data_IF_004351102729
#
_entry.id   IF_004351102729
#
_cell.length_a   1.000
_cell.length_b   1.000
_cell.length_c   1.000
_cell.angle_alpha   90.00
_cell.angle_beta   90.00
_cell.angle_gamma   90.00
#
_symmetry.space_group_name_H-M   'P 1'
#
loop_
_entity.id
_entity.type
_entity.pdbx_description
1 polymer ?
#
# COMPACT_ATOMS: atom_id res chain seq x y z
N UNK A 1 8.18 3.88 26.38
CA UNK A 1 7.12 2.71 25.88
C UNK A 1 7.70 1.94 24.41
N UNK A 2 7.12 0.48 24.44
CA UNK A 2 7.54 0.07 23.41
C UNK A 2 6.33 -0.07 22.34
N UNK A 3 6.45 -0.38 21.28
CA UNK A 3 6.05 -0.42 20.47
C UNK A 3 4.78 -1.58 20.93
N UNK A 4 3.73 -1.97 20.36
CA UNK A 4 2.91 -3.32 20.80
C UNK A 4 2.78 -4.05 19.62
N UNK A 5 2.74 -5.01 19.93
CA UNK A 5 3.70 -6.03 19.25
C UNK A 5 2.24 -6.13 18.06
N UNK A 6 2.25 -6.13 16.86
CA UNK A 6 1.56 -6.65 15.69
C UNK A 6 0.98 -7.89 16.32
N UNK A 7 -0.57 -7.89 15.67
CA UNK A 7 -1.99 -8.85 16.25
C UNK A 7 -2.06 -9.88 14.29
N UNK A 8 -1.61 -11.24 14.67
CA UNK A 8 -1.51 -11.90 13.65
C UNK A 8 -3.06 -12.62 13.09
N UNK A 9 -3.94 -12.19 12.73
CA UNK A 9 -5.46 -13.19 12.62
C UNK A 9 -5.44 -14.48 11.37
N UNK A 10 -6.16 -15.47 12.16
CA UNK A 10 -6.28 -16.79 11.30
C UNK A 10 -6.50 -16.33 10.27
N UNK A 11 -7.45 -15.35 9.36
CA UNK A 11 -7.22 -15.09 8.33
C UNK A 11 -6.24 -14.96 6.86
N UNK A 12 -5.36 -14.10 7.85
CA UNK A 12 -4.03 -13.67 7.39
C UNK A 12 -4.19 -12.43 6.59
N UNK A 13 -5.39 -11.64 6.08
CA UNK A 13 -5.99 -10.56 5.68
C UNK A 13 -5.72 -9.79 6.71
N UNK A 14 -5.48 -8.52 5.71
CA UNK A 14 -4.75 -6.90 6.71
C UNK A 14 -5.03 -5.97 5.99
N UNK A 15 -5.86 -4.86 6.13
CA UNK A 15 -6.06 -3.91 5.62
C UNK A 15 -4.57 -3.29 5.91
N UNK A 16 -3.50 -2.65 4.89
CA UNK A 16 -2.14 -1.75 5.82
C UNK A 16 -2.78 -0.58 4.77
N UNK A 17 -1.86 0.20 5.53
CA UNK A 17 -1.87 2.10 5.17
C UNK A 17 -0.67 2.53 5.61
N UNK A 18 0.10 2.93 4.54
CA UNK A 18 1.28 3.85 4.71
C UNK A 18 1.01 4.98 4.63
N UNK A 19 1.50 6.27 5.06
CA UNK A 19 1.46 7.92 5.44
C UNK A 19 2.58 8.31 4.94
N UNK A 20 2.83 9.45 4.17
CA UNK A 20 3.73 10.45 4.02
C UNK A 20 3.84 10.98 5.42
N UNK A 21 5.60 11.47 5.59
CA UNK A 21 5.97 12.34 6.99
C UNK A 21 5.23 13.67 6.74
N UNK A 22 5.24 13.82 7.78
CA UNK A 22 4.50 15.20 8.14
C UNK A 22 3.12 15.72 6.69
N UNK A 23 2.42 14.66 6.15
CA UNK A 23 1.64 14.76 5.30
C UNK A 23 2.05 15.19 3.98
N UNK A 24 3.22 14.96 3.80
CA UNK A 24 4.23 15.43 2.31
C UNK A 24 3.35 14.04 1.02
N UNK A 25 3.43 14.49 -0.10
CA UNK A 25 2.77 13.93 -1.37
C UNK A 25 3.58 12.36 -1.08
N UNK A 26 3.30 11.31 -1.86
CA UNK A 26 4.32 10.04 -2.05
C UNK A 26 4.71 9.98 -3.68
N UNK A 27 3.42 10.50 -4.12
CA UNK A 27 3.54 10.11 -5.96
C UNK A 27 3.39 12.25 -6.33
N UNK A 28 4.12 11.75 -7.29
CA UNK A 28 3.58 13.57 -8.35
C UNK A 28 3.50 13.32 -9.61
N UNK A 29 3.64 11.81 -9.77
CA UNK A 29 3.47 11.44 -11.57
C UNK A 29 3.08 10.04 -11.54
N UNK A 30 2.76 9.99 -12.68
CA UNK A 30 2.31 8.23 -12.79
C UNK A 30 3.14 7.37 -12.71
N UNK A 31 4.84 7.85 -13.54
CA UNK A 31 6.05 7.01 -13.01
C UNK A 31 6.01 6.66 -11.63
N UNK A 32 5.80 7.34 -10.81
CA UNK A 32 6.04 7.18 -9.35
C UNK A 32 4.89 5.98 -9.27
N UNK A 33 4.18 6.29 -9.04
CA UNK A 33 2.80 5.40 -8.83
C UNK A 33 3.16 3.91 -10.14
N UNK A 34 3.70 3.43 -10.73
CA UNK A 34 3.63 2.24 -11.15
C UNK A 34 5.31 1.71 -10.54
N UNK A 35 6.06 2.92 -9.96
CA UNK A 35 7.31 2.17 -9.94
C UNK A 35 6.88 1.70 -8.30
N UNK A 36 5.62 2.23 -7.86
CA UNK A 36 5.78 1.45 -6.09
C UNK A 36 4.99 0.33 -6.53
N UNK A 37 3.74 0.44 -7.59
CA UNK A 37 2.89 -1.21 -7.99
C UNK A 37 3.72 -2.24 -8.44
N UNK A 38 5.38 -1.91 -9.10
CA UNK A 38 6.40 -2.68 -9.33
C UNK A 38 7.07 -3.77 -8.08
N UNK A 39 7.24 -2.36 -7.47
CA UNK A 39 7.68 -2.86 -6.03
C UNK A 39 6.68 -3.49 -5.29
N UNK A 40 5.34 -3.44 -4.96
CA UNK A 40 4.76 -3.81 -4.35
C UNK A 40 4.66 -5.48 -4.99
N UNK A 41 4.28 -5.55 -6.38
CA UNK A 41 4.51 -7.04 -6.91
C UNK A 41 5.43 -7.57 -6.83
N UNK A 42 6.69 -6.83 -6.93
CA UNK A 42 7.72 -7.50 -6.83
C UNK A 42 8.41 -8.42 -5.45
N UNK A 43 7.94 -7.76 -4.71
CA UNK A 43 7.96 -8.15 -2.72
C UNK A 43 7.30 -8.89 -2.46
N UNK A 44 5.96 -8.76 -3.15
CA UNK A 44 4.67 -9.72 -2.99
C UNK A 44 4.82 -11.22 -3.02
N UNK A 45 5.49 -11.05 -4.40
CA UNK A 45 6.43 -12.40 -5.25
C UNK A 45 6.73 -13.26 -4.39
N UNK A 46 7.99 -12.12 -3.73
CA UNK A 46 8.96 -12.81 -2.98
C UNK A 46 9.03 -13.49 -1.95
N UNK A 47 7.63 -12.69 -1.03
CA UNK A 47 7.45 -13.52 0.13
C UNK A 47 6.11 -14.28 -0.08
N UNK A 48 5.86 -14.48 -1.44
CA UNK A 48 4.13 -15.39 -1.11
C UNK A 48 2.59 -14.47 -0.41
N UNK A 49 3.36 -13.26 -0.62
CA UNK A 49 1.78 -12.41 -0.37
C UNK A 49 0.46 -12.30 -1.48
N UNK A 50 -0.57 -12.48 -1.04
CA UNK A 50 -1.50 -12.13 -2.06
C UNK A 50 -1.47 -11.16 -1.78
N UNK A 51 -1.58 -9.97 -3.02
CA UNK A 51 -2.48 -8.21 -3.02
C UNK A 51 -4.26 -8.75 -3.35
N UNK A 52 -5.47 -7.81 -2.65
CA UNK A 52 -6.37 -8.16 -3.09
C UNK A 52 -6.92 -7.07 -3.77
N UNK A 53 -6.44 -5.68 -2.91
CA UNK A 53 -6.49 -4.71 -3.96
C UNK A 53 -5.77 -3.31 -3.20
N UNK A 54 -5.85 -2.15 -3.82
CA UNK A 54 -4.77 -1.28 -3.26
C UNK A 54 -5.17 0.13 -3.78
N UNK A 55 -5.02 1.30 -3.10
CA UNK A 55 -5.16 2.59 -3.49
C UNK A 55 -3.99 3.45 -3.57
N UNK A 56 -3.50 4.24 -4.51
CA UNK A 56 -2.32 5.00 -4.33
C UNK A 56 -3.07 6.42 -3.93
N UNK A 57 -3.27 6.80 -2.73
CA UNK A 57 -3.37 8.36 -2.14
C UNK A 57 -2.07 9.50 -2.67
N UNK A 58 -2.70 11.10 -2.58
CA UNK A 58 -1.33 11.49 -2.67
C UNK A 58 -0.40 11.25 -2.19
N UNK A 59 -0.94 11.26 -0.70
CA UNK A 59 -0.31 11.43 0.75
C UNK A 59 -0.13 10.28 1.58
N UNK A 60 -0.86 9.15 0.86
CA UNK A 60 -1.14 7.88 1.93
C UNK A 60 -1.66 6.49 0.95
N UNK A 61 -1.41 5.25 1.24
CA UNK A 61 -1.55 4.28 0.46
C UNK A 61 -2.27 3.15 1.16
N UNK A 62 -3.25 2.69 0.87
CA UNK A 62 -4.21 1.62 1.23
C UNK A 62 -3.81 0.18 0.39
N UNK A 63 -3.89 -0.92 1.20
CA UNK A 63 -3.42 -2.07 0.55
C UNK A 63 -3.98 -3.27 1.23
N UNK A 64 -4.61 -3.77 0.78
CA UNK A 64 -5.09 -5.07 1.23
C UNK A 64 -4.60 -6.21 0.78
N UNK A 65 -4.41 -7.14 1.54
CA UNK A 65 -3.20 -8.29 1.29
C UNK A 65 -3.62 -9.18 2.18
N UNK A 66 -3.26 -10.52 1.61
CA UNK A 66 -3.79 -12.15 1.93
C UNK A 66 -2.69 -13.22 2.44
N UNK A 67 -2.33 -14.19 3.15
CA UNK A 67 -1.33 -14.84 3.41
C UNK A 67 0.11 -13.99 3.95
N UNK A 68 -0.30 -12.84 4.22
CA UNK A 68 1.07 -11.88 4.85
C UNK A 68 1.84 -12.64 6.36
N UNK A 69 0.52 -12.56 6.89
CA UNK A 69 1.09 -13.52 8.22
C UNK A 69 2.51 -12.71 8.91
N UNK A 70 3.59 -13.87 9.33
CA UNK A 70 5.16 -13.15 9.41
C UNK A 70 5.29 -12.43 8.30
N UNK A 71 5.15 -12.32 7.70
CA UNK A 71 6.02 -11.78 6.59
C UNK A 71 5.46 -10.04 6.22
N UNK A 72 4.63 -9.93 6.63
CA UNK A 72 3.97 -8.37 6.55
C UNK A 72 5.04 -7.27 7.01
N UNK A 73 5.45 -7.22 7.72
CA UNK A 73 6.23 -5.87 8.15
C UNK A 73 7.55 -6.25 7.48
N UNK A 74 8.15 -7.78 7.18
CA UNK A 74 9.62 -7.79 5.91
C UNK A 74 9.04 -6.80 4.91
N UNK A 75 7.50 -7.26 3.91
CA UNK A 75 7.19 -6.71 2.80
C UNK A 75 7.18 -5.00 2.61
N UNK A 76 6.12 -4.83 4.02
CA UNK A 76 6.01 -3.06 4.11
C UNK A 76 7.89 -2.56 4.54
N UNK A 77 8.46 -2.90 5.00
CA UNK A 77 9.82 -2.56 5.24
C UNK A 77 10.57 -2.23 3.67
N UNK A 78 10.56 -3.63 3.34
CA UNK A 78 11.55 -3.89 1.83
C UNK A 78 10.51 -2.38 0.73
N UNK A 79 9.43 -2.06 0.73
CA UNK A 79 9.13 -1.73 0.18
C UNK A 79 8.84 -0.38 0.07
N UNK A 80 8.87 0.45 1.20
CA UNK A 80 8.80 1.69 1.80
C UNK A 80 10.54 1.73 1.80
N UNK A 81 11.08 1.00 1.83
CA UNK A 81 12.67 1.52 2.18
C UNK A 81 13.13 1.78 0.56
N UNK A 82 12.68 0.70 -0.41
CA UNK A 82 13.13 0.70 -1.84
C UNK A 82 12.30 1.96 -2.29
N UNK A 83 11.41 2.27 -2.06
CA UNK A 83 10.46 3.40 -2.91
C UNK A 83 10.70 4.65 -2.35
N UNK A 84 11.25 4.79 -0.79
CA UNK A 84 11.47 6.32 -0.05
C UNK A 84 13.22 6.09 -1.18
N UNK A 85 14.33 5.15 -1.49
CA UNK A 85 15.44 5.55 -1.79
C UNK A 85 14.91 6.09 -3.37
N UNK A 86 14.00 5.37 -4.26
CA UNK A 86 14.09 6.11 -5.59
C UNK A 86 13.56 7.65 -5.27
N UNK A 87 12.68 7.78 -4.27
CA UNK A 87 11.32 9.45 -4.23
C UNK A 87 12.84 10.46 -3.92
N UNK A 88 13.91 9.73 -3.19
CA UNK A 88 14.74 10.71 -2.15
C UNK A 88 15.99 11.67 -3.33
N UNK A 89 15.76 10.06 -4.65
CA UNK A 89 16.78 10.52 -5.53
C UNK A 89 16.30 11.15 -6.74
N UNK A 90 15.41 11.26 -7.07
CA UNK A 90 14.36 11.68 -8.06
C UNK A 90 13.99 12.94 -7.31
N UNK A 91 13.70 13.12 -6.61
CA UNK A 91 13.04 14.54 -6.02
C UNK A 91 14.73 15.33 -5.02
N UNK A 92 15.23 14.72 -5.23
CA UNK A 92 16.75 15.35 -4.65
C UNK A 92 16.09 16.11 -3.45
N UNK A 93 15.57 14.76 -2.28
CA UNK A 93 15.58 15.19 -1.19
C UNK A 93 16.19 14.18 -0.21
N UNK A 94 15.98 14.31 1.22
CA UNK A 94 16.59 13.37 2.29
C UNK A 94 15.46 12.78 3.65
N UNK A 95 15.81 12.23 4.57
CA UNK A 95 15.33 11.74 5.24
C UNK A 95 14.06 10.47 5.15
N UNK A 96 13.20 10.72 6.34
CA UNK A 96 12.06 9.94 6.15
C UNK A 96 11.31 9.99 5.16
N UNK A 97 10.45 9.48 3.98
CA UNK A 97 9.53 9.38 2.92
C UNK A 97 8.26 9.28 4.22
N UNK A 98 8.29 8.08 4.65
CA UNK A 98 6.90 7.74 4.92
C UNK A 98 6.87 7.97 7.05
N UNK A 99 5.92 8.15 7.67
CA UNK A 99 5.76 8.56 8.74
C UNK A 99 6.02 7.02 9.60
N UNK A 100 6.48 7.18 10.49
CA UNK A 100 7.00 5.91 11.71
C UNK A 100 6.25 4.24 10.82
N UNK A 101 5.97 3.74 11.78
CA UNK A 101 5.09 2.44 11.57
C UNK A 101 3.86 2.65 10.46
N UNK A 102 3.96 1.53 9.97
CA UNK A 102 2.99 1.43 9.31
C UNK A 102 1.54 1.13 9.88
N UNK A 103 0.34 0.90 9.31
CA UNK A 103 -0.97 0.80 10.19
C UNK A 103 -1.45 -0.67 9.73
N UNK A 104 -1.46 -1.51 10.59
CA UNK A 104 -2.39 -2.59 9.96
C UNK A 104 -3.44 -2.84 10.82
N UNK A 105 -4.62 -3.63 9.79
CA UNK A 105 -5.66 -4.29 10.75
C UNK A 105 -6.12 -5.36 10.20
N UNK A 106 -6.37 -6.43 10.75
CA UNK A 106 -6.85 -7.67 10.89
C UNK A 106 -8.50 -7.46 10.15
N UNK A 107 -8.23 -7.99 9.18
CA UNK A 107 -9.72 -8.36 8.10
C UNK A 107 -10.25 -9.73 8.55
N UNK A 108 -10.97 -10.19 9.32
CA UNK A 108 -11.57 -11.68 10.22
C UNK A 108 -12.69 -11.38 9.78
N UNK A 109 -13.47 -10.93 8.62
CA UNK A 109 -15.27 -11.57 7.87
C UNK A 109 -15.00 -11.63 6.69
N UNK A 110 -16.27 -12.06 5.67
CA UNK A 110 -16.34 -11.65 4.56
C UNK A 110 -16.85 -10.39 4.54
N UNK A 111 -17.70 -9.66 5.29
CA UNK A 111 -18.43 -8.77 5.31
C UNK A 111 -17.24 -7.40 5.37
N UNK A 112 -16.48 -7.51 6.57
CA UNK A 112 -15.25 -6.80 6.98
C UNK A 112 -14.35 -6.60 5.56
N UNK A 113 -14.28 -7.61 4.80
CA UNK A 113 -13.27 -7.37 3.50
C UNK A 113 -14.28 -7.12 2.33
N UNK A 114 -15.33 -7.07 1.95
CA UNK A 114 -16.16 -6.07 1.48
C UNK A 114 -16.28 -4.61 0.96
N UNK A 115 -16.18 -4.37 3.16
CA UNK A 115 -16.48 -3.00 3.40
C UNK A 115 -15.38 -2.01 3.05
N UNK A 116 -13.87 -2.90 3.16
CA UNK A 116 -12.49 -2.21 3.11
C UNK A 116 -12.17 -2.61 1.65
N UNK A 117 -12.61 -4.03 0.56
CA UNK A 117 -12.42 -3.51 -0.41
C UNK A 117 -13.20 -2.10 -1.23
N UNK A 118 -14.78 -2.01 -0.83
CA UNK A 118 -14.81 -0.67 -1.78
C UNK A 118 -14.85 0.31 -0.70
N UNK A 119 -14.42 0.45 0.37
CA UNK A 119 -13.33 1.81 0.62
C UNK A 119 -12.22 2.43 -0.05
N UNK A 120 -11.53 1.53 -0.24
CA UNK A 120 -10.57 1.45 -0.84
C UNK A 120 -10.45 2.18 -2.30
N UNK A 121 -11.85 0.53 -3.43
CA UNK A 121 -12.06 1.53 -4.24
C UNK A 121 -12.54 2.72 -4.44
N UNK A 122 -13.75 2.91 -3.79
CA UNK A 122 -14.59 4.47 -3.93
C UNK A 122 -13.00 5.64 -3.25
N UNK A 123 -12.03 5.45 -2.85
CA UNK A 123 -11.36 6.84 -2.10
C UNK A 123 -10.76 7.42 -2.96
N UNK A 124 -10.50 7.24 -3.88
CA UNK A 124 -10.07 8.06 -4.95
C UNK A 124 -11.09 9.05 -5.79
N UNK A 125 -12.66 8.54 -5.67
CA UNK A 125 -13.87 8.81 -5.92
C UNK A 125 -13.98 9.90 -5.06
N UNK A 126 -13.58 10.09 -4.12
CA UNK A 126 -14.34 10.91 -2.77
C UNK A 126 -13.09 11.86 -3.27
N UNK A 127 -11.99 11.30 -3.67
CA UNK A 127 -10.94 12.55 -3.67
C UNK A 127 -11.19 13.31 -5.09
N UNK A 128 -12.05 13.19 -5.76
CA UNK A 128 -12.66 14.04 -7.07
C UNK A 128 -11.56 14.04 -7.73
N UNK A 129 -10.58 12.47 -8.26
CA UNK A 129 -9.60 12.17 -8.97
C UNK A 129 -10.24 11.10 -10.20
N UNK A 130 -10.99 11.53 -11.26
CA UNK A 130 -11.70 10.83 -12.17
C UNK A 130 -10.26 9.91 -13.10
N UNK A 131 -9.58 10.57 -13.39
CA UNK A 131 -8.50 10.30 -13.91
C UNK A 131 -7.40 9.13 -12.98
N UNK A 132 -7.14 8.96 -11.57
CA UNK A 132 -6.95 8.16 -10.89
C UNK A 132 -7.33 7.41 -11.29
N UNK A 133 -8.66 7.33 -11.18
CA UNK A 133 -9.74 6.48 -11.02
C UNK A 133 -9.39 4.98 -12.15
N UNK A 134 -9.75 5.70 -13.53
CA UNK A 134 -9.27 5.08 -14.27
C UNK A 134 -7.89 4.77 -14.77
N UNK A 135 -6.93 5.31 -14.48
CA UNK A 135 -5.61 4.72 -14.66
C UNK A 135 -5.59 3.68 -13.43
N UNK A 136 -6.53 3.10 -12.04
CA UNK A 136 -6.19 2.74 -11.26
C UNK A 136 -6.80 1.47 -11.79
N UNK A 137 -7.62 1.27 -12.30
CA UNK A 137 -8.75 0.43 -13.01
C UNK A 137 -7.89 -0.76 -13.81
N UNK A 138 -6.77 0.13 -14.28
CA UNK A 138 -6.15 -0.01 -15.60
C UNK A 138 -4.92 -1.08 -14.89
N UNK A 139 -4.25 -0.43 -13.83
CA UNK A 139 -3.14 -1.12 -13.13
C UNK A 139 -3.38 -1.95 -12.27
N UNK A 140 -4.64 -2.14 -11.57
CA UNK A 140 -4.99 -3.30 -11.31
C UNK A 140 -5.05 -4.75 -11.85
N UNK A 141 -5.60 -4.10 -13.34
CA UNK A 141 -6.16 -5.32 -14.29
C UNK A 141 -4.82 -5.45 -14.69
N UNK A 142 -3.62 -4.98 -14.80
CA UNK A 142 -2.19 -5.03 -14.99
C UNK A 142 -1.53 -6.03 -13.79
N UNK A 143 -1.84 -5.86 -12.71
CA UNK A 143 -1.64 -6.40 -11.29
C UNK A 143 -2.06 -7.88 -11.09
N UNK A 144 -3.27 -7.92 -11.57
CA UNK A 144 -3.90 -9.31 -11.32
C UNK A 144 -3.93 -10.41 -12.50
N UNK A 145 -3.54 -9.82 -13.87
CA UNK A 145 -3.50 -10.80 -15.33
C UNK A 145 -2.37 -11.11 -15.71
N UNK A 146 -1.21 -10.71 -14.54
CA UNK A 146 0.25 -11.19 -14.54
C UNK A 146 -0.08 -12.32 -13.36
#
# INVERSE_FOLDING_TARGET
MGRKARLYCESQVYHVIMRGNNKQNLFYEDSDRYLFIRRLKKYTEELQIDVYSYCLMSNHVHILIGKANMNMSKLIQKLATSYAMYFNRKYERSGHLFQGRYKSETVDSDEYFKTVTRYIIQNPIKANLEDIRNRKDEILKKSYED
#
